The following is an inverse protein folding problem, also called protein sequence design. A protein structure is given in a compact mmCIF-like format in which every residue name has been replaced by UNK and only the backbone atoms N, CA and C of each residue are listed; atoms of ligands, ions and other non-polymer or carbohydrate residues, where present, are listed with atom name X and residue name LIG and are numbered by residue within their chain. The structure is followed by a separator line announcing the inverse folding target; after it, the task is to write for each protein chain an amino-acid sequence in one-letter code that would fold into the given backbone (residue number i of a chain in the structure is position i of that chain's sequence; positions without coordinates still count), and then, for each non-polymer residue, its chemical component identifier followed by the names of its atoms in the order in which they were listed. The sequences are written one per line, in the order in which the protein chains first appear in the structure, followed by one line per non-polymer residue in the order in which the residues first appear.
data_IF_764748562369
#
_entry.id   IF_764748562369
#
_cell.length_a   1.000
_cell.length_b   1.000
_cell.length_c   1.000
_cell.angle_alpha   90.00
_cell.angle_beta   90.00
_cell.angle_gamma   90.00
#
_symmetry.space_group_name_H-M   'P 1'
#
loop_
_entity.id
_entity.type
_entity.pdbx_description
1 polymer ?
#
# COMPACT_ATOMS: atom_id res chain seq x y z
N UNK A 1 -12.79 8.31 -14.17
CA UNK A 1 -11.35 7.41 -13.62
C UNK A 1 -10.44 8.77 -13.57
N UNK A 2 -10.01 8.67 -12.28
CA UNK A 2 -8.60 10.02 -12.10
C UNK A 2 -7.61 9.02 -12.11
N UNK A 3 -6.49 9.65 -13.14
CA UNK A 3 -5.24 8.56 -13.55
C UNK A 3 -4.08 9.01 -12.49
N UNK A 4 -4.11 7.40 -12.15
CA UNK A 4 -2.58 7.53 -11.24
C UNK A 4 -1.15 8.39 -12.09
N UNK A 5 -0.71 8.88 -11.02
CA UNK A 5 0.77 9.14 -11.57
C UNK A 5 1.21 7.96 -11.77
N UNK A 6 2.34 8.47 -12.98
CA UNK A 6 3.42 7.34 -13.20
C UNK A 6 4.25 6.20 -11.71
N UNK A 7 4.31 7.09 -11.14
CA UNK A 7 5.07 6.64 -9.96
C UNK A 7 3.94 5.70 -8.99
N UNK A 8 2.70 6.38 -8.99
CA UNK A 8 1.64 5.50 -8.10
C UNK A 8 1.54 4.18 -8.98
N UNK A 9 1.38 4.15 -10.58
CA UNK A 9 0.91 3.18 -11.11
C UNK A 9 1.90 2.05 -11.12
N UNK A 10 2.98 2.76 -11.37
CA UNK A 10 4.75 1.99 -11.67
C UNK A 10 4.25 1.13 -9.83
N UNK A 11 4.23 1.57 -8.79
CA UNK A 11 4.44 1.04 -7.37
C UNK A 11 3.20 0.00 -7.54
N UNK A 12 2.30 -0.01 -7.95
CA UNK A 12 0.58 -0.39 -7.91
C UNK A 12 1.15 -1.98 -8.53
N UNK A 13 1.36 -1.65 -9.91
CA UNK A 13 1.69 -2.80 -11.17
C UNK A 13 2.99 -3.79 -10.36
N UNK A 14 3.82 -2.99 -9.70
CA UNK A 14 4.66 -3.70 -9.55
C UNK A 14 4.37 -4.79 -7.98
N UNK A 15 3.71 -4.38 -7.23
CA UNK A 15 2.77 -5.05 -5.89
C UNK A 15 1.67 -6.14 -6.71
N UNK A 16 0.92 -5.72 -7.78
CA UNK A 16 -0.28 -6.67 -8.10
C UNK A 16 0.78 -8.10 -9.11
N UNK A 17 1.91 -7.71 -10.03
CA UNK A 17 2.36 -8.21 -10.81
C UNK A 17 3.53 -9.24 -9.58
N UNK A 18 3.88 -8.85 -8.29
CA UNK A 18 4.77 -9.18 -7.36
C UNK A 18 5.90 -9.13 -8.10
N UNK A 19 6.49 -8.07 -9.41
CA UNK A 19 7.80 -8.06 -9.80
C UNK A 19 8.26 -6.76 -9.08
N UNK A 20 8.00 -6.42 -7.93
CA UNK A 20 8.87 -5.44 -7.68
C UNK A 20 10.28 -5.22 -6.65
N UNK A 21 10.95 -4.54 -6.16
CA UNK A 21 11.77 -4.66 -5.74
C UNK A 21 11.69 -4.90 -4.20
N UNK A 22 11.20 -6.15 -3.88
CA UNK A 22 10.41 -6.35 -2.63
C UNK A 22 11.69 -7.24 -1.68
N UNK A 23 11.54 -7.08 -0.66
CA UNK A 23 12.51 -7.51 0.09
C UNK A 23 12.67 -9.23 0.15
N UNK A 24 11.80 -10.22 -0.16
CA UNK A 24 11.79 -11.46 -0.45
C UNK A 24 12.93 -11.78 -1.82
N UNK A 25 12.62 -11.12 -2.86
CA UNK A 25 13.31 -11.01 -4.01
C UNK A 25 14.82 -10.44 -3.72
N UNK A 26 14.74 -9.72 -3.19
CA UNK A 26 16.06 -9.05 -2.69
C UNK A 26 17.31 -10.18 -1.80
N UNK A 27 16.58 -10.98 -0.76
CA UNK A 27 16.99 -11.33 -0.41
C UNK A 27 17.50 -12.78 -0.90
N UNK A 28 16.49 -13.51 -2.81
CA UNK A 28 16.57 -14.56 -3.35
C UNK A 28 18.36 -14.22 -4.19
N UNK A 29 18.02 -12.75 -4.41
CA UNK A 29 19.44 -12.45 -5.21
C UNK A 29 20.58 -11.46 -4.34
N UNK A 30 20.70 -12.22 -2.99
CA UNK A 30 21.44 -12.45 -1.84
C UNK A 30 22.12 -10.23 -1.99
N UNK A 31 21.24 -9.78 -2.24
CA UNK A 31 21.44 -8.13 -1.93
C UNK A 31 20.88 -8.05 -0.60
N UNK A 32 20.11 -8.39 0.29
CA UNK A 32 19.67 -8.57 1.79
C UNK A 32 20.44 -9.83 2.91
N UNK A 33 20.30 -9.61 3.56
CA UNK A 33 20.44 -10.95 4.80
C UNK A 33 19.58 -11.49 4.95
N UNK A 34 18.58 -10.72 4.61
CA UNK A 34 16.63 -11.21 5.43
C UNK A 34 15.99 -10.66 4.38
N UNK A 35 14.72 -11.65 3.89
CA UNK A 35 13.25 -11.15 3.28
C UNK A 35 12.89 -10.38 4.29
N UNK A 36 12.69 -9.99 5.70
CA UNK A 36 11.94 -9.43 6.63
C UNK A 36 11.82 -8.38 5.93
N UNK A 37 10.13 -7.82 6.34
CA UNK A 37 9.53 -6.65 5.88
C UNK A 37 9.86 -5.56 6.59
N UNK A 38 10.53 -4.34 6.11
CA UNK A 38 11.09 -3.53 6.53
C UNK A 38 10.27 -2.49 7.32
N UNK A 39 8.74 -2.80 7.37
CA UNK A 39 7.91 -1.97 7.34
C UNK A 39 7.57 -2.36 8.92
N UNK A 40 7.20 -3.48 9.04
CA UNK A 40 6.54 -5.12 10.27
C UNK A 40 7.70 -5.30 10.55
N UNK A 41 9.09 -5.32 10.09
CA UNK A 41 9.83 -6.77 10.58
C UNK A 41 9.82 -7.44 11.56
N UNK A 42 8.42 -8.18 10.77
CA UNK A 42 8.00 -9.46 11.66
C UNK A 42 7.51 -10.52 10.37
N UNK A 43 7.24 -10.05 9.30
CA UNK A 43 6.84 -11.19 8.48
C UNK A 43 7.84 -10.99 6.75
N UNK A 44 7.79 -12.05 6.34
CA UNK A 44 8.77 -11.96 5.05
C UNK A 44 7.67 -10.94 3.66
N UNK A 45 8.96 -9.86 3.36
CA UNK A 45 8.25 -8.89 2.63
C UNK A 45 7.86 -9.33 1.11
N UNK A 46 7.07 -9.81 0.53
CA UNK A 46 6.01 -10.57 -0.12
C UNK A 46 5.13 -8.96 -0.72
N UNK A 47 4.28 -9.16 -2.00
CA UNK A 47 3.68 -8.50 -2.44
C UNK A 47 2.76 -8.65 -1.69
N UNK A 48 2.31 -10.03 -2.17
CA UNK A 48 0.93 -10.43 -0.63
C UNK A 48 1.05 -9.57 0.51
N UNK A 49 2.13 -9.48 1.35
CA UNK A 49 2.20 -9.52 2.64
C UNK A 49 1.96 -7.93 2.29
N UNK A 50 2.76 -6.70 1.73
CA UNK A 50 2.69 -5.63 1.46
C UNK A 50 1.60 -4.67 1.08
N UNK A 51 0.30 -5.94 0.54
CA UNK A 51 -0.58 -5.16 -0.64
C UNK A 51 -1.76 -5.73 0.82
N UNK A 52 -1.59 -6.56 1.32
CA UNK A 52 -2.95 -7.50 1.90
C UNK A 52 -2.64 -7.33 3.46
N UNK A 53 -1.71 -7.58 4.02
CA UNK A 53 -1.21 -8.16 5.59
C UNK A 53 -0.62 -7.34 6.51
N UNK A 54 0.51 -6.80 5.69
CA UNK A 54 1.19 -5.68 6.79
C UNK A 54 0.64 -4.74 7.41
N UNK A 55 0.91 -4.86 8.66
CA UNK A 55 -0.38 -4.42 9.84
C UNK A 55 0.37 -2.40 9.69
N UNK A 56 1.91 -2.39 9.36
CA UNK A 56 2.25 -1.24 9.71
C UNK A 56 2.05 -0.52 8.01
N UNK A 57 1.28 -1.18 7.08
CA UNK A 57 1.02 -0.33 6.37
C UNK A 57 -0.74 -0.24 5.92
N UNK A 58 -1.66 -0.71 6.92
CA UNK A 58 -2.67 -0.79 7.24
C UNK A 58 -3.02 1.02 6.68
N UNK A 59 -2.48 1.86 7.28
CA UNK A 59 -3.53 3.46 7.40
C UNK A 59 -3.20 3.54 5.95
N UNK A 60 -1.80 3.33 5.21
CA UNK A 60 -1.79 3.79 4.34
C UNK A 60 -2.64 3.28 3.18
N UNK A 61 -2.95 1.93 2.81
CA UNK A 61 -3.65 0.93 2.75
C UNK A 61 -5.16 1.27 2.52
N UNK A 62 -5.61 1.91 3.74
CA UNK A 62 -6.87 2.54 4.08
C UNK A 62 -6.89 3.42 2.94
N UNK A 63 -5.63 4.38 2.88
CA UNK A 63 -5.69 5.44 2.55
C UNK A 63 -6.03 5.67 0.88
N UNK A 64 -5.40 4.46 0.37
CA UNK A 64 -4.84 4.13 -1.42
C UNK A 64 -6.20 3.34 -1.78
N UNK A 65 -6.83 2.51 -0.69
CA UNK A 65 -7.61 1.46 -1.22
C UNK A 65 -8.60 1.48 -0.99
N UNK A 66 -9.25 1.90 0.52
CA UNK A 66 -10.19 1.99 1.50
C UNK A 66 -10.49 0.53 2.19
N UNK A 67 -9.38 0.18 2.35
CA UNK A 67 -9.15 -1.37 3.15
C UNK A 67 -8.38 -1.32 3.82
N UNK A 68 -7.49 -1.94 5.04
CA UNK A 68 -6.66 -2.16 6.18
C UNK A 68 -6.21 -3.47 5.92
N UNK A 69 -6.30 -4.34 5.66
CA UNK A 69 -6.59 -5.54 5.03
C UNK A 69 -7.54 -6.36 4.15
N UNK A 70 -6.89 -7.12 3.47
CA UNK A 70 -7.65 -8.01 2.57
C UNK A 70 -7.41 -9.29 2.28
N UNK A 71 -8.01 -9.97 1.63
CA UNK A 71 -7.76 -11.51 1.12
C UNK A 71 -6.99 -11.31 -0.33
N UNK A 72 -6.14 -12.06 -0.85
CA UNK A 72 -5.40 -12.26 -1.79
C UNK A 72 -6.50 -12.37 -3.16
N UNK A 73 -7.34 -12.87 -2.68
CA UNK A 73 -8.32 -13.45 -4.01
C UNK A 73 -9.22 -12.05 -4.22
N UNK A 74 -9.32 -10.54 -3.37
CA UNK A 74 -9.90 -9.43 -3.55
C UNK A 74 -8.98 -8.64 -4.67
N UNK A 75 -7.76 -9.54 -4.56
CA UNK A 75 -6.88 -8.10 -5.10
C UNK A 75 -7.34 -7.99 -6.99
N UNK A 76 -8.23 -8.60 -7.42
CA UNK A 76 -8.52 -8.40 -8.67
C UNK A 76 -9.44 -7.24 -8.52
N UNK A 77 -10.54 -7.02 -7.38
CA UNK A 77 -11.92 -5.84 -7.71
C UNK A 77 -10.93 -4.56 -6.81
N UNK A 78 -9.85 -4.83 -6.89
CA UNK A 78 -9.17 -3.51 -5.86
C UNK A 78 -9.61 -2.50 -6.65
N UNK A 79 -10.19 -1.51 -6.18
CA UNK A 79 -9.77 0.09 -7.03
C UNK A 79 -8.93 1.12 -6.16
N UNK A 80 -7.91 1.56 -7.04
CA UNK A 80 -7.35 2.82 -6.03
C UNK A 80 -8.09 3.68 -6.02
N UNK A 81 -8.36 4.27 -4.54
CA UNK A 81 -9.18 5.55 -4.50
C UNK A 81 -7.79 6.98 -4.01
N UNK A 82 -8.14 7.85 -4.85
CA UNK A 82 -6.96 9.20 -4.52
C UNK A 82 -7.98 10.04 -3.61
N UNK A 83 -8.36 9.74 -2.71
CA UNK A 83 -9.20 10.45 -1.78
C UNK A 83 -8.31 10.45 -0.36
N UNK A 84 -8.26 11.93 -0.45
CA UNK A 84 -7.53 12.80 0.94
C UNK A 84 -8.27 12.92 2.27
N UNK A 85 -8.58 12.07 2.76
CA UNK A 85 -9.02 12.47 3.92
C UNK A 85 -9.06 13.93 4.27
N UNK A 86 -9.64 14.74 4.39
CA UNK A 86 -9.63 15.91 5.11
C UNK A 86 -10.42 15.57 6.33
N UNK A 87 -9.19 16.14 7.32
CA UNK A 87 -9.33 15.49 8.88
C UNK A 87 -10.55 16.35 8.96
N UNK A 88 -11.90 15.76 9.85
CA UNK A 88 -13.16 16.02 10.02
C UNK A 88 -12.89 17.49 11.50
N UNK A 89 -12.07 18.41 11.69
CA UNK A 89 -11.55 18.62 12.22
C UNK A 89 -11.30 20.79 11.54
N UNK A 90 -11.76 20.23 10.20
CA UNK A 90 -11.54 21.36 9.55
C UNK A 90 -13.02 22.13 8.88
N UNK A 91 -13.67 21.84 9.57
CA UNK A 91 -15.25 22.26 9.22
C UNK A 91 -15.93 22.95 10.14
N UNK A 92 -14.79 23.45 11.22
CA UNK A 92 -15.42 24.66 12.48
C UNK A 92 -14.42 25.59 11.97
N UNK A 93 -14.71 26.72 11.72
CA UNK A 93 -13.79 27.81 11.32
C UNK A 93 -14.27 27.93 9.74
N UNK A 94 -14.87 28.15 9.11
CA UNK A 94 -15.77 29.06 7.87
C UNK A 94 -17.07 29.43 8.20
N UNK A 95 -17.22 29.91 9.67
CA UNK A 95 -18.42 31.09 9.95
C UNK A 95 -17.29 32.10 10.62
N UNK A 96 -17.62 33.48 9.54
CA UNK A 96 -17.67 34.30 10.46
C UNK A 96 -17.18 35.59 9.27
N UNK A 97 -17.95 36.49 8.50
CA UNK A 97 -18.44 37.60 8.25
C UNK A 97 -18.51 37.60 6.35
#
# INVERSE_FOLDING_TARGET
MRDLSRAEAKIFTQLITGHGTLGYHQHIIGRVNSPTCKWCNQNEESSIHVLCHCLALAEKRYRALGMTTCEPTAIQSLTVRKEWCIPPDTLILKGRN
#
